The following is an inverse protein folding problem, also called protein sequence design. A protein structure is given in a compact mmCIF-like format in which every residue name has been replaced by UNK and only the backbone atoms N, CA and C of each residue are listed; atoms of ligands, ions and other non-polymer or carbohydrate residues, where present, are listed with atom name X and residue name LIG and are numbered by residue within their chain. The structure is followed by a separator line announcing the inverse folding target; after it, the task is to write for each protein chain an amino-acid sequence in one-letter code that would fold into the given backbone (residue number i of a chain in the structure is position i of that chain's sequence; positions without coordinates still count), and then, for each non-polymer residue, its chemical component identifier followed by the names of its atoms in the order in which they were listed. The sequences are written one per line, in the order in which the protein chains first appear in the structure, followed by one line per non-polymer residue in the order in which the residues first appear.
data_IF_650735952228
#
_entry.id   IF_650735952228
#
_cell.length_a   1.000
_cell.length_b   1.000
_cell.length_c   1.000
_cell.angle_alpha   90.00
_cell.angle_beta   90.00
_cell.angle_gamma   90.00
#
_symmetry.space_group_name_H-M   'P 1'
#
loop_
_entity.id
_entity.type
_entity.pdbx_description
1 polymer ?
#
# COMPACT_ATOMS: atom_id res chain seq x y z
N UNK A 1 -29.91 -1.90 18.52
CA UNK A 1 -29.32 -0.14 18.26
C UNK A 1 -27.81 -1.41 18.79
N UNK A 2 -27.37 -1.28 17.70
CA UNK A 2 -25.57 -1.88 17.86
C UNK A 2 -24.76 -0.65 17.54
N UNK A 3 -24.82 0.61 17.35
CA UNK A 3 -24.32 1.70 16.72
C UNK A 3 -23.28 2.50 17.83
N UNK A 4 -23.48 1.77 18.92
CA UNK A 4 -22.79 2.03 19.98
C UNK A 4 -21.92 1.23 21.22
N UNK A 5 -22.09 0.54 20.00
CA UNK A 5 -20.67 -0.84 21.02
C UNK A 5 -19.67 -0.28 20.15
N UNK A 6 -18.72 0.27 20.89
CA UNK A 6 -17.07 0.52 20.43
C UNK A 6 -16.35 -0.47 20.50
N UNK A 7 -16.62 -1.70 20.53
CA UNK A 7 -16.08 -2.97 20.32
C UNK A 7 -16.16 -3.54 18.99
N UNK A 8 -17.65 -3.08 18.08
CA UNK A 8 -18.24 -3.42 17.26
C UNK A 8 -17.07 -2.66 15.94
N UNK A 9 -17.27 -1.28 16.36
CA UNK A 9 -16.39 -0.22 15.66
C UNK A 9 -14.79 -0.24 15.62
N UNK A 10 -14.12 -0.84 16.47
CA UNK A 10 -13.08 -1.35 16.72
C UNK A 10 -12.62 -2.61 15.68
N UNK A 11 -13.59 -3.43 15.90
CA UNK A 11 -13.55 -4.92 14.54
C UNK A 11 -13.47 -4.53 13.02
N UNK A 12 -14.34 -3.47 13.14
CA UNK A 12 -14.51 -2.94 11.61
C UNK A 12 -13.29 -2.05 11.23
N UNK A 13 -12.71 -1.45 11.85
CA UNK A 13 -11.35 -0.55 11.62
C UNK A 13 -10.24 -1.93 11.49
N UNK A 14 -10.27 -2.46 12.15
CA UNK A 14 -9.46 -4.01 12.13
C UNK A 14 -9.16 -4.46 10.63
N UNK A 15 -10.04 -4.69 10.41
CA UNK A 15 -11.00 -5.37 8.95
C UNK A 15 -10.20 -4.33 8.17
N UNK A 16 -10.72 -3.21 8.22
CA UNK A 16 -10.11 -2.32 7.48
C UNK A 16 -7.93 -2.19 7.25
N UNK A 17 -7.99 -2.39 8.17
CA UNK A 17 -6.82 -1.89 8.59
C UNK A 17 -6.06 -3.36 7.79
N UNK A 18 -6.51 -4.93 7.54
CA UNK A 18 -5.83 -5.64 6.85
C UNK A 18 -5.92 -5.43 5.26
N UNK A 19 -6.85 -4.80 5.15
CA UNK A 19 -7.53 -4.98 3.46
C UNK A 19 -6.55 -3.96 3.37
N UNK A 20 -5.85 -2.39 3.82
CA UNK A 20 -5.10 -1.67 3.66
C UNK A 20 -3.39 -2.26 3.61
N UNK A 21 -3.44 -2.80 4.45
CA UNK A 21 -2.00 -3.66 4.58
C UNK A 21 -2.10 -4.50 3.55
N UNK A 22 -2.82 -5.69 2.99
CA UNK A 22 -2.49 -6.49 1.69
C UNK A 22 -2.67 -5.23 0.65
N UNK A 23 -3.30 -4.38 0.47
CA UNK A 23 -2.95 -3.46 -0.56
C UNK A 23 -1.78 -2.55 -1.23
N UNK A 24 -1.51 -2.28 0.33
CA UNK A 24 0.18 -1.88 0.61
C UNK A 24 1.52 -2.54 0.44
N UNK A 25 0.67 -4.14 0.28
CA UNK A 25 1.96 -5.32 0.55
C UNK A 25 1.97 -5.40 -1.49
N UNK A 26 0.76 -5.97 -1.63
CA UNK A 26 0.52 -5.86 -3.78
C UNK A 26 1.55 -4.78 -4.37
N UNK A 27 1.32 -3.54 -3.79
CA UNK A 27 1.56 -2.41 -4.32
C UNK A 27 3.36 -2.44 -4.07
N UNK A 28 4.05 -2.65 -3.35
CA UNK A 28 5.54 -2.80 -2.91
C UNK A 28 6.19 -3.93 -4.19
N UNK A 29 5.22 -5.36 -4.08
CA UNK A 29 5.50 -6.08 -4.55
C UNK A 29 5.38 -5.67 -6.56
N UNK A 30 4.30 -5.03 -6.80
CA UNK A 30 4.57 -4.55 -8.26
C UNK A 30 5.41 -3.82 -8.68
N UNK A 31 6.01 -2.61 -7.23
CA UNK A 31 7.02 -1.46 -7.55
C UNK A 31 8.30 -2.20 -7.98
N UNK A 32 8.61 -3.64 -6.90
CA UNK A 32 9.61 -4.32 -7.03
C UNK A 32 9.51 -4.86 -8.83
N UNK A 33 8.90 -5.48 -9.20
CA UNK A 33 8.26 -6.09 -10.47
C UNK A 33 8.76 -5.21 -11.87
N UNK A 34 8.28 -4.03 -11.17
CA UNK A 34 8.65 -2.97 -12.22
C UNK A 34 9.68 -2.24 -12.38
N UNK A 35 10.56 -2.20 -10.83
CA UNK A 35 12.01 -1.88 -11.55
C UNK A 35 12.89 -2.94 -11.88
N UNK A 36 12.78 -4.44 -11.82
CA UNK A 36 13.04 -5.26 -12.75
C UNK A 36 12.76 -5.41 -14.25
N UNK A 37 11.69 -4.87 -14.41
CA UNK A 37 10.89 -5.00 -15.65
C UNK A 37 11.91 -3.54 -16.19
N UNK A 38 11.75 -2.25 -16.00
CA UNK A 38 12.93 -1.33 -16.56
C UNK A 38 14.44 -1.90 -16.84
N UNK A 39 14.69 -1.99 -15.65
CA UNK A 39 16.35 -2.50 -15.86
C UNK A 39 16.44 -3.81 -16.81
N UNK A 40 15.75 -4.66 -16.64
CA UNK A 40 15.81 -5.06 -18.40
C UNK A 40 15.19 -4.87 -19.66
N UNK A 41 14.47 -4.22 -19.89
CA UNK A 41 14.07 -3.02 -20.66
C UNK A 41 15.33 -2.33 -21.34
N UNK A 42 15.91 -1.39 -20.04
CA UNK A 42 16.84 -0.33 -20.33
C UNK A 42 18.26 -1.12 -20.98
N UNK A 43 18.75 -2.62 -19.91
CA UNK A 43 19.53 -3.40 -20.46
C UNK A 43 19.04 -3.94 -21.82
N UNK A 44 18.26 -4.35 -22.40
CA UNK A 44 17.95 -4.53 -23.91
C UNK A 44 18.29 -3.13 -24.69
N UNK A 45 17.79 -2.29 -24.37
CA UNK A 45 17.99 -0.78 -25.05
C UNK A 45 19.30 -0.71 -25.63
N UNK A 46 20.34 -1.10 -24.37
CA UNK A 46 21.68 -0.38 -24.70
C UNK A 46 22.30 -1.39 -25.56
N UNK A 47 21.64 -2.58 -25.36
CA UNK A 47 22.12 -4.45 -26.34
C UNK A 47 21.92 -3.83 -27.64
N UNK A 48 20.64 -3.52 -28.22
CA UNK A 48 20.31 -2.99 -29.49
C UNK A 48 20.98 -1.38 -30.53
N UNK A 49 21.42 -0.34 -29.43
CA UNK A 49 22.37 0.47 -29.66
C UNK A 49 23.95 0.42 -29.95
N UNK A 50 23.97 -0.83 -29.27
CA UNK A 50 25.37 -1.38 -29.00
C UNK A 50 25.67 -2.25 -29.89
N UNK A 51 24.49 -2.71 -30.74
CA UNK A 51 24.30 -3.46 -32.30
C UNK A 51 24.44 -5.03 -31.97
N UNK A 52 24.50 -5.01 -30.77
CA UNK A 52 24.92 -6.83 -29.84
C UNK A 52 23.55 -7.55 -29.87
N UNK A 53 22.55 -7.32 -30.57
CA UNK A 53 21.10 -7.64 -31.10
C UNK A 53 20.78 -7.78 -32.88
N UNK A 54 21.46 -7.30 -32.99
CA UNK A 54 21.50 -6.87 -34.64
C UNK A 54 20.00 -5.83 -34.83
N UNK A 55 19.71 -5.77 -36.03
CA UNK A 55 18.68 -4.78 -36.47
C UNK A 55 17.01 -5.35 -36.14
N UNK A 56 17.03 -5.42 -35.19
CA UNK A 56 15.67 -6.15 -34.83
C UNK A 56 14.58 -5.31 -34.14
N UNK A 57 14.06 -4.69 -34.84
CA UNK A 57 12.88 -3.57 -35.20
C UNK A 57 11.69 -3.73 -33.72
N UNK A 58 11.37 -5.14 -33.61
CA UNK A 58 10.53 -6.08 -32.69
C UNK A 58 10.89 -5.89 -31.16
N UNK A 59 12.51 -6.51 -31.09
CA UNK A 59 13.11 -6.08 -29.99
C UNK A 59 13.48 -4.36 -29.42
N UNK A 60 13.83 -3.93 -30.07
CA UNK A 60 13.84 -2.72 -30.04
C UNK A 60 12.63 -2.01 -29.14
N UNK A 61 11.81 -2.05 -29.72
CA UNK A 61 9.86 -1.72 -30.02
C UNK A 61 9.53 -1.97 -28.32
N UNK A 62 10.00 -3.40 -28.33
CA UNK A 62 9.70 -4.12 -27.39
C UNK A 62 10.69 -3.60 -25.95
N UNK A 63 11.98 -3.32 -25.91
CA UNK A 63 12.21 -2.53 -24.88
C UNK A 63 12.12 -1.29 -24.71
N UNK A 64 11.47 -0.07 -25.30
CA UNK A 64 10.79 0.72 -25.42
C UNK A 64 9.60 0.81 -23.90
N UNK A 65 8.69 -0.69 -24.84
CA UNK A 65 7.12 -0.62 -24.32
C UNK A 65 7.61 -1.27 -22.87
N UNK A 66 8.87 -1.79 -22.69
CA UNK A 66 8.76 -2.00 -21.34
C UNK A 66 9.31 -1.35 -20.33
N UNK A 67 9.95 -0.31 -20.75
CA UNK A 67 10.56 0.67 -19.94
C UNK A 67 9.60 1.48 -19.55
N UNK A 68 8.75 2.11 -20.58
CA UNK A 68 7.66 2.84 -20.53
C UNK A 68 6.69 2.19 -19.67
N UNK A 69 5.99 1.01 -20.04
CA UNK A 69 5.13 0.30 -19.11
C UNK A 69 5.82 -0.16 -17.45
N UNK A 70 6.88 0.22 -17.16
CA UNK A 70 7.87 0.03 -16.15
C UNK A 70 7.07 0.80 -15.42
N UNK A 71 7.88 1.98 -16.00
CA UNK A 71 7.81 3.64 -15.06
C UNK A 71 6.45 3.62 -14.82
N UNK A 72 5.36 3.67 -16.04
CA UNK A 72 4.24 4.27 -15.20
C UNK A 72 3.62 3.18 -14.44
N UNK A 73 3.44 1.95 -14.60
CA UNK A 73 3.17 0.48 -12.98
C UNK A 73 4.08 1.42 -12.27
N UNK A 74 5.25 1.60 -12.09
CA UNK A 74 5.86 2.12 -10.91
C UNK A 74 5.41 3.67 -9.66
N UNK A 75 5.10 4.40 -11.17
CA UNK A 75 4.73 5.49 -10.42
C UNK A 75 3.56 5.64 -9.94
N UNK A 76 2.12 4.25 -10.33
CA UNK A 76 0.92 4.09 -9.88
C UNK A 76 0.92 3.85 -8.83
N UNK A 77 1.95 2.77 -8.50
CA UNK A 77 1.73 1.93 -7.10
C UNK A 77 2.46 2.60 -6.32
N UNK A 78 3.60 3.58 -6.54
CA UNK A 78 4.05 4.42 -5.47
C UNK A 78 3.25 4.93 -4.86
N UNK A 79 2.28 5.98 -5.67
CA UNK A 79 1.09 7.03 -5.45
C UNK A 79 0.03 6.01 -4.44
N UNK A 80 -0.22 5.47 -4.55
CA UNK A 80 -1.79 4.00 -4.14
C UNK A 80 -1.18 3.94 -2.77
N UNK A 81 0.82 3.28 -2.73
CA UNK A 81 1.30 2.97 -2.03
C UNK A 81 1.45 4.26 -0.54
N UNK A 82 1.72 5.47 -1.12
CA UNK A 82 1.36 6.31 0.06
C UNK A 82 0.27 7.22 0.71
N UNK A 83 -1.11 6.61 -0.25
CA UNK A 83 -2.59 6.72 -0.04
C UNK A 83 -2.74 5.55 1.09
N UNK A 84 -2.98 4.32 0.80
CA UNK A 84 -2.82 3.58 1.57
C UNK A 84 -1.97 3.59 3.05
N UNK A 85 -0.58 3.41 3.08
CA UNK A 85 -0.20 3.96 4.17
C UNK A 85 -0.81 5.18 4.75
N UNK A 86 -1.24 6.27 4.54
CA UNK A 86 -2.10 7.53 4.84
C UNK A 86 -3.18 7.02 5.21
N UNK A 87 -3.80 6.43 4.74
CA UNK A 87 -5.21 6.02 5.26
C UNK A 87 -5.18 4.76 5.95
N UNK A 88 -3.81 3.86 6.52
CA UNK A 88 -3.83 3.12 7.29
C UNK A 88 -3.23 4.13 8.94
N UNK A 89 -2.18 5.01 8.86
CA UNK A 89 -2.33 5.73 10.07
C UNK A 89 -3.67 6.86 10.46
N UNK A 90 -4.28 7.34 9.28
CA UNK A 90 -5.93 7.60 9.96
C UNK A 90 -6.58 6.47 10.35
N UNK A 91 -7.05 5.46 10.45
CA UNK A 91 -7.47 4.18 10.64
C UNK A 91 -6.96 4.09 12.28
N UNK A 92 -5.74 3.63 12.56
CA UNK A 92 -4.91 3.44 13.76
C UNK A 92 -5.29 4.68 14.99
N UNK A 93 -5.01 6.07 14.22
CA UNK A 93 -5.53 7.18 14.98
C UNK A 93 -7.29 6.85 15.84
N UNK A 94 -8.21 6.54 14.81
CA UNK A 94 -9.49 6.49 14.82
C UNK A 94 -9.88 5.09 15.64
N UNK A 95 -8.80 4.59 15.74
CA UNK A 95 -8.70 2.96 16.58
C UNK A 95 -8.07 3.17 17.73
N UNK A 96 -7.29 4.36 18.11
CA UNK A 96 -6.28 4.43 19.26
C UNK A 96 -7.16 5.52 20.24
N UNK A 97 -8.27 6.62 19.23
CA UNK A 97 -8.94 7.22 20.03
C UNK A 97 -10.21 6.46 20.54
N UNK A 98 -11.29 5.41 20.16
CA UNK A 98 -11.83 4.80 20.66
C UNK A 98 -11.47 4.05 22.00
N UNK A 99 -10.35 3.58 21.44
CA UNK A 99 -9.54 2.53 22.70
C UNK A 99 -9.23 3.65 23.91
N UNK A 100 -8.76 4.97 23.75
CA UNK A 100 -8.48 5.69 24.91
C UNK A 100 -10.40 6.33 25.44
N UNK A 101 -11.59 6.11 24.60
CA UNK A 101 -12.46 6.54 25.19
C UNK A 101 -13.16 5.62 26.16
N UNK A 102 -13.41 3.92 25.69
CA UNK A 102 -13.30 2.80 26.59
C UNK A 102 -12.69 3.04 27.48
N UNK A 103 -11.75 3.15 27.75
CA UNK A 103 -10.89 3.02 28.86
C UNK A 103 -11.05 4.42 30.24
N UNK A 104 -11.47 5.59 29.50
CA UNK A 104 -11.96 6.30 30.44
C UNK A 104 -13.30 6.21 31.03
N UNK A 105 -13.83 5.33 30.34
CA UNK A 105 -15.40 4.62 30.97
C UNK A 105 -15.01 3.93 31.87
N UNK A 106 -14.53 2.86 31.71
CA UNK A 106 -13.99 2.17 32.92
C UNK A 106 -13.93 2.26 33.94
N UNK A 107 -12.63 3.66 33.63
CA UNK A 107 -12.12 4.20 35.32
C UNK A 107 -13.16 4.64 36.03
N UNK A 108 -13.92 5.59 35.00
CA UNK A 108 -15.43 6.01 35.78
C UNK A 108 -15.95 5.02 37.13
N UNK A 109 -16.68 3.88 36.33
CA UNK A 109 -17.52 2.79 36.78
C UNK A 109 -16.76 2.57 37.97
N UNK A 110 -15.29 2.10 38.69
CA UNK A 110 -14.62 1.68 39.24
C UNK A 110 -14.61 2.42 40.61
N UNK A 111 -14.46 3.93 40.42
CA UNK A 111 -14.45 4.91 41.88
C UNK A 111 -15.74 5.30 42.44
N UNK A 112 -16.91 4.37 42.20
CA UNK A 112 -18.07 4.08 42.94
C UNK A 112 -18.46 3.67 43.73
N UNK A 113 -17.25 2.18 44.38
CA UNK A 113 -17.73 1.85 45.61
C UNK A 113 -16.34 2.12 46.37
N UNK A 114 -17.33 2.79 47.81
CA UNK A 114 -16.44 2.91 48.91
C UNK A 114 -17.13 3.52 49.72
N UNK A 115 -17.81 3.28 51.09
CA UNK A 115 -18.74 3.22 51.69
C UNK A 115 -18.36 4.81 52.16
#
# INVERSE_FOLDING_TARGET
MEEDDPGGQIALIEARLEQLADTAERCRKIILASKIVIAGGAVLLLGAVLGLLGSDAVALLGAIAAVLGGIVSLGSNVSTLRQTTAAMAAAEALRSDLISRIDLRLVGETRRLGP
#
